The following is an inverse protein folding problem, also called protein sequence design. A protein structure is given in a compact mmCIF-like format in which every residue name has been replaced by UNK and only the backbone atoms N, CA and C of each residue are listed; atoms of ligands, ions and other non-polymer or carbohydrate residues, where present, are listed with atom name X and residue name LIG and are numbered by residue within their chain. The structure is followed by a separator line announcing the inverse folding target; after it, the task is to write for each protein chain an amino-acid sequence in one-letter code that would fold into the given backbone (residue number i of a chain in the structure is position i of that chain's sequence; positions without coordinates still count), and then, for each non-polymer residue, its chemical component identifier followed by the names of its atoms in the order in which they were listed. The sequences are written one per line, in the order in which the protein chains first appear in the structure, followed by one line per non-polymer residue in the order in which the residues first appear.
data_IF_055837982481
#
_entry.id   IF_055837982481
#
_cell.length_a   1.000
_cell.length_b   1.000
_cell.length_c   1.000
_cell.angle_alpha   90.00
_cell.angle_beta   90.00
_cell.angle_gamma   90.00
#
_symmetry.space_group_name_H-M   'P 1'
#
loop_
_entity.id
_entity.type
_entity.pdbx_description
1 polymer ?
#
# COMPACT_ATOMS: atom_id res chain seq x y z
N UNK A 1 -5.36 8.53 15.20
CA UNK A 1 -6.61 9.64 16.04
C UNK A 1 -7.14 10.23 15.30
N UNK A 2 -6.59 10.48 13.96
CA UNK A 2 -7.17 11.89 12.50
C UNK A 2 -8.37 10.93 11.89
N UNK A 3 -7.59 9.95 11.22
CA UNK A 3 -8.98 8.99 9.84
C UNK A 3 -10.55 8.80 10.98
N UNK A 4 -10.18 7.79 12.52
CA UNK A 4 -11.62 8.36 13.33
C UNK A 4 -12.43 9.53 13.54
N UNK A 5 -11.54 10.65 13.64
CA UNK A 5 -12.24 11.83 13.69
C UNK A 5 -12.89 12.67 12.40
N UNK A 6 -12.38 12.19 11.05
CA UNK A 6 -12.50 12.53 10.03
C UNK A 6 -13.84 11.40 9.34
N UNK A 7 -13.93 9.88 9.86
CA UNK A 7 -14.72 9.18 9.37
C UNK A 7 -14.62 7.98 8.59
N UNK A 8 -13.26 8.03 8.52
CA UNK A 8 -12.53 6.98 7.05
C UNK A 8 -12.29 6.06 8.23
N UNK A 9 -12.25 5.05 7.20
CA UNK A 9 -11.48 3.58 7.57
C UNK A 9 -10.40 3.67 6.88
N UNK A 10 -9.50 3.08 8.37
CA UNK A 10 -7.87 3.16 8.06
C UNK A 10 -7.46 1.63 8.07
N UNK A 11 -6.63 1.54 6.70
CA UNK A 11 -5.88 0.25 6.75
C UNK A 11 -4.66 0.65 6.84
N UNK A 12 -4.14 -0.82 7.78
CA UNK A 12 -2.39 -0.39 7.54
C UNK A 12 -1.71 -1.76 7.11
N UNK A 13 -0.89 -1.67 6.30
CA UNK A 13 0.31 -3.05 5.99
C UNK A 13 1.43 -2.56 6.38
N UNK A 14 2.06 -3.41 7.16
CA UNK A 14 3.42 -3.23 7.37
C UNK A 14 4.32 -4.34 6.39
N UNK A 15 5.16 -3.55 5.67
CA UNK A 15 6.35 -4.24 4.62
C UNK A 15 7.29 -4.99 5.45
N UNK A 16 7.61 -5.84 5.07
CA UNK A 16 8.81 -6.55 5.44
C UNK A 16 9.48 -7.44 4.04
N UNK A 17 10.41 -8.38 3.92
CA UNK A 17 11.12 -8.51 2.86
C UNK A 17 10.48 -9.68 1.92
N UNK A 18 9.46 -10.74 2.64
CA UNK A 18 8.54 -11.17 2.21
C UNK A 18 7.41 -10.94 2.11
N UNK A 19 7.03 -9.32 1.99
CA UNK A 19 5.34 -9.20 2.09
C UNK A 19 4.96 -9.98 0.57
N UNK A 20 4.03 -10.64 0.30
CA UNK A 20 3.76 -11.02 -1.03
C UNK A 20 2.46 -10.06 -1.43
N UNK A 21 2.38 -9.84 -2.93
CA UNK A 21 1.95 -9.15 -3.69
C UNK A 21 0.04 -9.58 -3.67
N UNK A 22 -0.24 -10.56 -3.59
CA UNK A 22 -1.46 -11.18 -3.16
C UNK A 22 -2.05 -10.77 -1.87
N UNK A 23 -1.48 -10.28 -1.03
CA UNK A 23 -1.73 -9.61 0.12
C UNK A 23 -2.34 -7.77 -0.42
N UNK A 24 -1.87 -7.59 -0.91
CA UNK A 24 -2.39 -6.42 -1.76
C UNK A 24 -3.20 -6.43 -2.64
N UNK A 25 -3.34 -6.89 -3.47
CA UNK A 25 -4.19 -6.99 -4.73
C UNK A 25 -5.17 -8.43 -4.31
N UNK A 26 -4.81 -9.26 -3.68
CA UNK A 26 -5.97 -10.11 -3.47
C UNK A 26 -5.42 -11.69 -4.41
N UNK A 27 -6.24 -12.77 -4.06
CA UNK A 27 -6.01 -13.78 -4.87
C UNK A 27 -6.83 -14.99 -4.57
N UNK A 28 -7.16 -16.04 -5.09
CA UNK A 28 -8.08 -16.65 -5.37
C UNK A 28 -8.10 -17.59 -4.09
N UNK A 29 -9.02 -17.97 -2.92
CA UNK A 29 -8.98 -18.44 -1.78
C UNK A 29 -10.66 -19.83 -1.78
N UNK A 30 -10.28 -20.46 -1.55
CA UNK A 30 -11.44 -21.59 -1.21
C UNK A 30 -12.20 -21.06 0.08
N UNK A 31 -13.23 -21.41 -0.25
CA UNK A 31 -14.85 -21.12 0.51
C UNK A 31 -15.27 -22.11 0.85
N UNK A 32 -16.13 -22.20 1.85
CA UNK A 32 -16.73 -23.62 2.59
C UNK A 32 -17.33 -24.36 2.37
N UNK A 33 -17.33 -23.97 1.03
CA UNK A 33 -17.74 -25.50 0.01
C UNK A 33 -16.64 -26.28 -0.49
N UNK A 34 -15.28 -25.57 -0.89
CA UNK A 34 -13.99 -25.91 -1.34
C UNK A 34 -13.83 -25.53 -2.69
N UNK A 35 -14.98 -23.92 -3.43
CA UNK A 35 -14.90 -23.19 -4.38
C UNK A 35 -14.04 -22.26 -4.28
N UNK A 36 -13.14 -22.27 -5.03
CA UNK A 36 -12.09 -21.06 -5.71
C UNK A 36 -13.09 -19.81 -5.38
N UNK A 37 -12.75 -18.63 -4.77
CA UNK A 37 -13.55 -17.35 -4.63
C UNK A 37 -12.37 -15.89 -4.82
N UNK A 38 -12.65 -15.05 -5.91
CA UNK A 38 -11.50 -13.79 -5.50
C UNK A 38 -11.69 -13.54 -4.31
N UNK A 39 -10.91 -13.21 -3.61
CA UNK A 39 -10.64 -12.29 -2.28
C UNK A 39 -9.78 -11.22 -2.60
N UNK A 40 -10.12 -10.10 -2.44
CA UNK A 40 -9.41 -8.49 -2.63
C UNK A 40 -8.13 -8.75 -1.53
N UNK A 41 -7.09 -7.83 -1.71
CA UNK A 41 -6.17 -7.63 -1.03
C UNK A 41 -6.23 -6.29 -0.31
N UNK A 42 -5.68 -5.92 0.67
CA UNK A 42 -5.66 -4.49 1.19
C UNK A 42 -5.56 -3.48 0.90
N UNK A 43 -4.68 -3.36 -0.44
CA UNK A 43 -4.87 -2.45 -1.27
C UNK A 43 -6.05 -2.73 -2.23
N UNK A 44 -6.37 -3.18 -2.92
CA UNK A 44 -7.63 -3.32 -4.08
C UNK A 44 -8.84 -3.28 -2.95
N UNK A 45 -8.87 -3.57 -1.46
CA UNK A 45 -10.00 -3.46 -1.20
C UNK A 45 -9.93 -1.67 -0.74
N UNK A 46 -9.19 -1.53 -0.43
CA UNK A 46 -9.33 0.36 0.29
C UNK A 46 -9.36 1.19 -1.45
N UNK A 47 -8.48 0.74 -2.73
CA UNK A 47 -9.15 1.42 -3.84
C UNK A 47 -10.67 1.63 -4.05
N UNK A 48 -11.05 0.07 -4.31
CA UNK A 48 -12.77 0.09 -4.05
C UNK A 48 -13.72 0.59 -2.77
N UNK A 49 -13.20 0.28 -2.00
CA UNK A 49 -14.26 1.09 -1.01
C UNK A 49 -14.15 2.32 -0.89
N UNK A 50 -12.61 3.20 -1.18
CA UNK A 50 -12.32 4.71 -0.75
C UNK A 50 -11.65 4.50 1.27
N UNK A 51 -11.30 3.22 1.12
CA UNK A 51 -10.11 3.38 2.71
C UNK A 51 -9.13 4.11 2.67
N UNK A 52 -8.79 4.61 3.29
CA UNK A 52 -7.33 5.51 3.87
C UNK A 52 -6.36 4.15 4.00
N UNK A 53 -5.25 4.51 3.28
CA UNK A 53 -4.20 2.91 3.46
C UNK A 53 -3.32 3.21 3.87
N UNK A 54 -2.05 3.26 5.04
CA UNK A 54 -0.42 3.21 5.36
C UNK A 54 0.04 2.18 5.09
N UNK A 55 0.99 2.35 4.02
CA UNK A 55 1.93 1.71 3.61
C UNK A 55 3.24 1.74 4.98
N UNK A 56 3.41 1.02 5.31
CA UNK A 56 4.37 0.88 6.57
C UNK A 56 5.20 0.45 5.86
N UNK A 57 6.91 1.40 6.31
CA UNK A 57 8.09 0.51 6.14
C UNK A 57 8.22 0.07 4.31
N UNK A 58 7.71 1.14 3.99
CA UNK A 58 7.61 0.81 1.92
C UNK A 58 8.66 0.19 1.58
N UNK A 59 10.04 1.05 1.96
CA UNK A 59 11.30 0.13 0.95
C UNK A 59 12.07 -0.80 1.78
N UNK A 60 10.82 -1.70 2.50
CA UNK A 60 11.25 -3.26 2.82
C UNK A 60 10.48 -3.77 1.50
N UNK A 61 9.59 -3.29 1.07
CA UNK A 61 8.93 -4.07 0.16
C UNK A 61 9.05 -5.17 -1.21
N UNK A 62 9.05 -6.15 -1.39
CA UNK A 62 9.68 -6.47 -2.85
C UNK A 62 9.11 -5.42 -3.83
N UNK A 63 9.81 -5.80 -5.36
CA UNK A 63 9.73 -4.95 -6.35
C UNK A 63 8.89 -5.19 -6.74
N UNK A 64 7.55 -6.66 -6.95
CA UNK A 64 6.57 -7.05 -7.35
C UNK A 64 5.66 -5.91 -6.66
N UNK A 65 5.31 -5.64 -5.09
CA UNK A 65 4.76 -4.77 -4.65
C UNK A 65 4.60 -3.46 -4.99
N UNK A 66 5.63 -2.77 -5.62
CA UNK A 66 6.52 -1.62 -5.54
C UNK A 66 5.45 -1.45 -7.18
N UNK A 67 5.66 -2.28 -8.06
CA UNK A 67 5.41 -2.44 -9.54
C UNK A 67 3.77 -2.50 -9.58
N UNK A 68 3.02 -3.11 -8.73
CA UNK A 68 1.42 -2.99 -8.45
C UNK A 68 1.11 -1.78 -8.56
N UNK A 69 2.11 -0.96 -7.23
CA UNK A 69 1.61 0.74 -6.67
C UNK A 69 2.11 1.52 -7.98
N UNK A 70 3.39 1.29 -8.68
CA UNK A 70 3.49 1.97 -9.80
C UNK A 70 2.57 2.40 -10.35
N UNK A 71 1.46 1.78 -10.77
CA UNK A 71 0.33 2.24 -11.90
C UNK A 71 -1.04 2.81 -10.81
N UNK A 72 -1.14 2.96 -9.87
CA UNK A 72 -1.83 3.10 -8.93
C UNK A 72 -1.50 4.97 -8.39
N UNK A 73 -0.14 4.94 -8.40
CA UNK A 73 0.53 6.43 -8.71
C UNK A 73 0.73 7.20 -9.41
N UNK A 74 1.06 6.43 -10.68
CA UNK A 74 1.31 7.53 -12.10
C UNK A 74 -0.19 7.84 -12.61
N UNK A 75 0.00 8.42 -13.68
CA UNK A 75 -1.00 9.13 -14.32
C UNK A 75 -2.46 8.33 -14.62
N UNK A 76 -2.36 7.08 -14.42
CA UNK A 76 -3.06 6.45 -14.77
C UNK A 76 -4.23 6.45 -13.84
N UNK A 77 -3.98 6.35 -12.55
CA UNK A 77 -4.63 5.93 -11.41
C UNK A 77 -5.41 5.02 -11.37
N UNK A 78 -4.62 3.48 -11.76
CA UNK A 78 -5.68 2.41 -11.70
C UNK A 78 -5.09 1.36 -11.21
N UNK A 79 -5.30 0.29 -10.25
CA UNK A 79 -4.49 -0.83 -10.01
C UNK A 79 -5.29 -1.86 -10.79
N UNK A 80 -4.37 -2.39 -11.32
CA UNK A 80 -4.54 -4.02 -12.47
C UNK A 80 -4.06 -5.38 -11.14
N UNK A 81 -5.70 -5.63 -11.22
CA UNK A 81 -5.33 -7.47 -10.80
C UNK A 81 -5.53 -8.25 -11.77
N UNK A 82 -3.95 -9.12 -11.67
CA UNK A 82 -4.04 -10.05 -12.60
C UNK A 82 -4.68 -11.13 -12.38
N UNK A 83 -5.02 -11.89 -11.61
CA UNK A 83 -5.61 -13.23 -12.07
C UNK A 83 -6.84 -12.93 -11.81
N UNK A 84 -7.71 -11.77 -11.96
CA UNK A 84 -8.48 -11.59 -12.50
C UNK A 84 -8.90 -10.79 -13.46
N UNK A 85 -7.72 -10.37 -14.06
CA UNK A 85 -7.50 -9.56 -15.54
C UNK A 85 -8.30 -8.12 -15.14
N UNK A 86 -8.80 -7.85 -14.49
CA UNK A 86 -9.78 -6.23 -13.67
C UNK A 86 -8.80 -5.10 -13.54
N UNK A 87 -9.14 -4.17 -14.24
CA UNK A 87 -8.45 -2.30 -13.60
C UNK A 87 -9.77 -2.40 -12.95
N UNK A 88 -8.79 -1.70 -11.78
CA UNK A 88 -10.14 -1.14 -10.69
C UNK A 88 -9.43 0.64 -10.79
N UNK A 89 -10.54 1.15 -10.28
CA UNK A 89 -9.62 3.12 -10.53
C UNK A 89 -10.16 3.11 -8.40
N UNK A 90 -9.40 4.08 -7.87
CA UNK A 90 -9.36 4.64 -6.73
C UNK A 90 -10.71 5.39 -6.42
N UNK A 91 -11.91 4.98 -5.40
CA UNK A 91 -12.76 5.88 -4.85
C UNK A 91 -12.39 6.96 -4.42
N UNK A 92 -13.02 8.14 -4.65
CA UNK A 92 -12.75 9.39 -4.43
C UNK A 92 -12.40 9.81 -3.03
N UNK A 93 -12.44 8.87 -1.79
CA UNK A 93 -12.27 9.11 -1.14
C UNK A 93 -10.75 7.83 -0.49
N UNK A 94 -10.79 7.52 -1.37
CA UNK A 94 -9.50 6.78 -1.48
C UNK A 94 -7.94 7.93 -0.82
N UNK A 95 -7.46 6.91 0.09
CA UNK A 95 -6.06 7.99 0.17
C UNK A 95 -4.71 7.05 0.68
N UNK A 96 -3.87 7.01 0.17
CA UNK A 96 -2.43 6.96 0.50
C UNK A 96 -1.47 6.82 0.99
N UNK A 97 -0.91 6.83 2.24
CA UNK A 97 -0.10 7.06 3.12
C UNK A 97 1.42 6.43 3.14
N UNK A 98 2.73 6.55 2.33
CA UNK A 98 3.71 5.57 2.94
C UNK A 98 4.68 6.32 4.12
N UNK A 99 5.54 5.20 4.72
CA UNK A 99 6.51 5.91 5.45
C UNK A 99 7.41 5.10 5.13
N UNK A 100 8.91 5.33 5.58
CA UNK A 100 10.18 4.76 5.14
C UNK A 100 10.54 5.15 6.04
N UNK A 101 11.93 4.43 6.89
CA UNK A 101 12.61 4.66 7.56
C UNK A 101 14.21 4.92 6.81
N UNK A 102 14.74 5.93 7.47
CA UNK A 102 16.33 6.25 6.27
C UNK A 102 17.09 4.94 5.93
N UNK A 103 17.51 4.79 5.12
CA UNK A 103 18.75 3.42 4.32
C UNK A 103 19.71 3.75 5.30
N UNK A 104 20.38 2.52 6.25
CA UNK A 104 21.82 2.41 7.05
C UNK A 104 22.02 2.54 8.10
N UNK A 105 20.57 2.77 9.43
CA UNK A 105 20.50 1.86 10.53
C UNK A 105 19.80 1.08 10.77
N UNK A 106 19.47 -0.01 9.80
CA UNK A 106 19.28 -1.65 10.01
C UNK A 106 19.19 -2.00 8.94
N UNK A 107 19.37 -2.97 8.60
CA UNK A 107 19.79 -4.29 7.30
C UNK A 107 18.34 -4.09 6.42
N UNK A 108 18.77 -4.36 4.75
CA UNK A 108 17.19 -4.77 4.17
C UNK A 108 16.31 -3.57 3.84
N UNK A 109 16.62 -2.46 4.14
CA UNK A 109 15.79 -1.18 3.63
C UNK A 109 16.74 -0.80 2.41
N UNK A 110 16.05 -0.89 1.28
CA UNK A 110 16.51 -0.60 0.04
C UNK A 110 16.40 1.35 -0.08
N UNK A 111 16.70 1.74 -1.45
CA UNK A 111 16.71 2.73 -1.41
C UNK A 111 15.61 3.09 -2.44
N UNK A 112 14.53 3.43 -2.20
CA UNK A 112 13.11 3.92 -3.46
C UNK A 112 13.70 4.65 -4.44
N UNK A 113 13.70 4.44 -5.57
CA UNK A 113 14.22 5.23 -7.09
C UNK A 113 13.53 6.40 -7.03
N UNK A 114 14.24 7.77 -7.34
CA UNK A 114 13.55 8.95 -7.19
C UNK A 114 12.74 9.11 -8.32
N UNK A 115 12.06 8.25 -9.29
CA UNK A 115 11.01 7.99 -10.19
C UNK A 115 10.09 7.98 -8.87
N UNK A 116 10.48 6.76 -8.37
CA UNK A 116 8.83 6.01 -7.60
C UNK A 116 8.40 7.24 -6.71
N UNK A 117 9.87 8.11 -5.55
CA UNK A 117 8.92 8.65 -4.90
C UNK A 117 8.59 10.17 -5.89
N UNK A 118 8.64 10.92 -6.76
CA UNK A 118 8.14 11.67 -7.35
C UNK A 118 7.06 11.74 -7.39
N UNK A 119 6.24 10.33 -7.11
CA UNK A 119 4.75 10.31 -7.15
C UNK A 119 4.16 10.78 -5.94
N UNK A 120 5.37 10.52 -4.45
CA UNK A 120 4.27 11.15 -3.46
C UNK A 120 4.48 12.78 -3.06
N UNK A 121 3.72 12.83 -2.87
CA UNK A 121 4.23 14.38 -1.72
C UNK A 121 5.10 14.05 -0.55
N UNK A 122 6.96 14.30 -0.42
CA UNK A 122 7.77 13.71 0.57
C UNK A 122 7.64 14.83 1.75
N UNK A 123 7.65 14.23 2.75
CA UNK A 123 7.62 14.95 4.14
C UNK A 123 8.97 14.59 4.82
N UNK A 124 9.72 14.89 5.12
CA UNK A 124 10.50 14.86 6.37
C UNK A 124 9.94 15.18 7.43
N UNK A 125 9.92 13.82 8.80
CA UNK A 125 9.80 14.00 9.75
C UNK A 125 10.56 14.06 10.71
N UNK A 126 11.34 15.01 11.43
CA UNK A 126 12.04 14.57 12.54
C UNK A 126 11.94 14.13 13.80
N UNK A 127 12.63 13.98 14.78
CA UNK A 127 12.22 12.90 16.04
C UNK A 127 11.40 14.09 16.48
N UNK A 128 10.83 13.52 17.27
CA UNK A 128 9.69 13.95 18.17
C UNK A 128 10.61 14.44 19.38
N UNK A 129 10.99 15.76 19.75
CA UNK A 129 11.43 16.31 20.77
C UNK A 129 11.05 15.76 22.23
N UNK A 130 12.04 14.89 22.84
CA UNK A 130 11.65 14.46 24.30
C UNK A 130 11.09 15.09 25.23
N UNK A 131 9.97 15.26 25.33
CA UNK A 131 9.38 16.33 26.17
C UNK A 131 9.74 15.75 27.90
N UNK A 132 10.73 17.68 27.85
CA UNK A 132 11.20 17.86 29.21
C UNK A 132 10.14 17.25 30.21
#
# INVERSE_FOLDING_TARGET
RLARATGHRLVRVNNHEHTDVQEYVGSFQPDASGSLVWRDGALAQAVRHGYWIVLDELNLAPSDVLEALNRLLDDNRELHLPDTSETIRPHESFMLFATQNPPGTYGGRKVLSRAFRNRFLEMQMDEIPEAE
#
